data_IF_418697796794
#
_entry.id   IF_418697796794
#
_cell.length_a   1.000
_cell.length_b   1.000
_cell.length_c   1.000
_cell.angle_alpha   90.00
_cell.angle_beta   90.00
_cell.angle_gamma   90.00
#
_symmetry.space_group_name_H-M   'P 1'
#
loop_
_entity.id
_entity.type
_entity.pdbx_description
1 polymer ?
#
# COMPACT_ATOMS: atom_id res chain seq x y z
N UNK A 1 26.49 -14.60 -6.06
CA UNK A 1 26.52 -15.05 -4.92
C UNK A 1 25.55 -14.27 -4.49
N UNK A 2 24.16 -14.30 -4.32
CA UNK A 2 23.30 -13.20 -4.36
C UNK A 2 23.11 -13.30 -2.55
N UNK A 3 23.12 -12.30 -1.90
CA UNK A 3 23.12 -12.18 -0.48
C UNK A 3 21.69 -12.67 -0.23
N UNK A 4 22.11 -13.99 0.17
CA UNK A 4 20.80 -14.63 1.01
C UNK A 4 20.22 -13.54 2.15
N UNK A 5 18.80 -13.27 1.80
CA UNK A 5 18.31 -12.84 3.28
C UNK A 5 18.68 -13.65 4.81
N UNK A 6 18.94 -12.95 5.63
CA UNK A 6 19.48 -13.76 6.68
C UNK A 6 18.13 -14.09 7.76
N UNK A 7 16.71 -13.56 7.10
CA UNK A 7 15.58 -13.65 7.33
C UNK A 7 14.79 -14.73 6.60
N UNK A 8 13.69 -15.56 7.39
CA UNK A 8 12.86 -16.01 6.83
C UNK A 8 12.03 -15.34 5.14
N UNK A 9 11.83 -15.67 4.54
CA UNK A 9 10.99 -15.31 3.05
C UNK A 9 9.61 -15.73 2.89
N UNK A 10 8.95 -14.71 2.65
CA UNK A 10 7.49 -14.32 2.19
C UNK A 10 7.06 -14.08 0.93
N UNK A 11 7.37 -14.83 0.23
CA UNK A 11 6.15 -14.57 -1.68
C UNK A 11 5.04 -14.11 -1.41
N UNK A 12 4.79 -13.40 -2.02
CA UNK A 12 3.46 -13.41 -2.35
C UNK A 12 2.48 -12.40 -3.98
N UNK A 13 1.31 -12.87 -4.02
CA UNK A 13 0.90 -12.87 -5.36
C UNK A 13 -0.85 -12.56 -5.04
N UNK A 14 -0.88 -11.65 -6.12
CA UNK A 14 -2.62 -11.64 -6.20
C UNK A 14 -2.95 -12.05 -7.89
N UNK A 15 -3.96 -12.26 -7.75
CA UNK A 15 -4.95 -12.77 -9.32
C UNK A 15 -6.14 -11.82 -9.16
N UNK A 16 -5.90 -10.93 -9.75
CA UNK A 16 -6.81 -9.77 -10.13
C UNK A 16 -7.16 -10.11 -11.99
N UNK A 17 -8.86 -10.48 -11.96
CA UNK A 17 -9.14 -9.97 -13.40
C UNK A 17 -10.59 -8.77 -13.71
N UNK A 18 -10.56 -8.32 -14.81
CA UNK A 18 -11.85 -7.56 -14.76
C UNK A 18 -13.15 -8.27 -15.28
N UNK A 19 -13.90 -7.64 -14.48
CA UNK A 19 -15.70 -8.24 -14.56
C UNK A 19 -15.83 -9.79 -14.21
N UNK A 20 -14.39 -10.27 -12.84
CA UNK A 20 -14.59 -10.91 -12.17
C UNK A 20 -15.24 -10.72 -11.09
N UNK A 21 -16.37 -11.61 -10.32
CA UNK A 21 -16.82 -11.67 -9.03
C UNK A 21 -15.55 -11.57 -8.15
N UNK A 22 -14.81 -12.23 -7.89
CA UNK A 22 -13.81 -12.68 -7.25
C UNK A 22 -12.55 -12.15 -7.57
N UNK A 23 -11.88 -11.87 -6.74
CA UNK A 23 -10.09 -11.58 -6.54
C UNK A 23 -9.49 -12.93 -5.85
N UNK A 24 -8.09 -13.22 -6.01
CA UNK A 24 -7.33 -14.43 -5.26
C UNK A 24 -6.09 -13.74 -4.85
N UNK A 25 -5.85 -14.40 -3.87
CA UNK A 25 -4.21 -14.19 -3.16
C UNK A 25 -3.43 -15.20 -2.78
N UNK A 26 -2.36 -15.29 -2.69
CA UNK A 26 -1.64 -16.28 -2.39
C UNK A 26 -0.35 -16.10 -1.68
N UNK A 27 0.01 -16.76 -0.59
CA UNK A 27 1.78 -16.66 -0.20
C UNK A 27 1.74 -18.07 -0.07
N UNK A 28 3.94 -17.93 0.11
CA UNK A 28 4.18 -19.12 0.18
C UNK A 28 5.68 -18.52 1.61
N UNK A 29 5.01 -18.58 2.52
CA UNK A 29 6.42 -18.79 4.36
C UNK A 29 7.29 -19.88 4.02
N UNK A 30 8.63 -19.09 3.99
CA UNK A 30 9.66 -20.19 4.19
C UNK A 30 10.36 -19.96 4.82
N UNK A 31 9.68 -20.49 5.93
CA UNK A 31 10.44 -20.30 7.80
C UNK A 31 11.99 -20.83 8.21
N UNK A 32 12.44 -21.76 7.48
CA UNK A 32 13.74 -22.11 7.62
C UNK A 32 13.84 -23.81 6.46
N UNK A 33 15.24 -23.98 6.42
CA UNK A 33 15.11 -25.06 4.92
C UNK A 33 14.09 -26.08 5.48
N UNK A 34 13.12 -26.92 4.28
CA UNK A 34 12.21 -27.77 4.23
C UNK A 34 11.23 -27.23 5.41
N UNK A 35 10.70 -26.13 5.54
CA UNK A 35 9.52 -26.07 6.48
C UNK A 35 8.67 -24.86 5.92
N UNK A 36 7.83 -24.88 5.17
CA UNK A 36 7.14 -24.34 3.89
C UNK A 36 5.55 -24.25 4.59
N UNK A 37 5.09 -22.70 4.70
CA UNK A 37 3.46 -22.60 4.92
C UNK A 37 2.96 -22.20 3.94
N UNK A 38 1.71 -22.84 3.61
CA UNK A 38 1.16 -22.25 1.83
C UNK A 38 0.06 -21.05 2.53
N UNK A 39 -0.81 -19.99 2.52
CA UNK A 39 -1.49 -19.86 1.80
C UNK A 39 -2.56 -19.32 0.75
N UNK A 40 -3.57 -18.76 1.05
CA UNK A 40 -4.37 -18.66 -0.22
C UNK A 40 -5.93 -18.06 0.45
N UNK A 41 -6.43 -16.88 0.03
CA UNK A 41 -7.63 -16.72 -0.15
C UNK A 41 -8.25 -16.16 -1.26
N UNK A 42 -9.49 -16.82 -1.16
CA UNK A 42 -10.56 -15.68 -2.29
C UNK A 42 -11.23 -14.65 -1.62
N UNK A 43 -11.06 -13.58 -2.11
CA UNK A 43 -11.94 -12.36 -1.85
C UNK A 43 -13.40 -11.46 -2.93
N UNK A 44 -13.98 -10.80 -2.48
CA UNK A 44 -14.83 -10.03 -3.14
C UNK A 44 -13.78 -9.34 -4.56
N UNK A 45 -15.07 -9.30 -5.40
CA UNK A 45 -13.77 -8.41 -6.35
C UNK A 45 -13.24 -6.89 -5.70
N UNK A 46 -11.85 -6.86 -5.76
CA UNK A 46 -11.38 -5.55 -5.16
C UNK A 46 -11.64 -4.42 -6.51
N UNK A 47 -11.45 -3.11 -6.25
CA UNK A 47 -11.43 -2.19 -6.68
C UNK A 47 -10.07 -2.15 -8.19
N UNK A 48 -9.01 -2.46 -7.71
CA UNK A 48 -7.85 -3.05 -8.72
C UNK A 48 -7.18 -4.00 -8.00
N UNK A 49 -6.29 -3.97 -9.28
CA UNK A 49 -4.93 -5.07 -9.44
C UNK A 49 -4.51 -4.77 -8.09
N UNK A 50 -3.61 -3.17 -7.54
CA UNK A 50 -3.19 -2.97 -6.49
C UNK A 50 -3.74 -3.31 -5.16
N UNK A 51 -5.41 -3.46 -5.03
CA UNK A 51 -5.64 -3.37 -4.31
C UNK A 51 -6.02 -4.74 -3.66
N UNK A 52 -5.70 -5.43 -4.76
CA UNK A 52 -5.56 -7.07 -4.18
C UNK A 52 -4.30 -7.47 -4.07
N UNK A 53 -2.83 -6.71 -4.48
CA UNK A 53 -1.58 -6.95 -4.14
C UNK A 53 -1.45 -6.65 -2.48
N UNK A 54 -2.04 -5.78 -2.15
CA UNK A 54 -2.22 -4.87 -0.55
C UNK A 54 -2.59 -6.01 0.42
N UNK A 55 -3.74 -6.72 -0.47
CA UNK A 55 -4.75 -7.29 0.77
C UNK A 55 -4.23 -8.82 0.99
N UNK A 56 -3.47 -9.23 0.23
CA UNK A 56 -2.88 -10.04 0.22
C UNK A 56 -1.45 -10.03 1.07
N UNK A 57 -0.67 -9.19 0.60
CA UNK A 57 0.35 -8.70 1.78
C UNK A 57 0.09 -8.62 2.79
N UNK A 58 -1.27 -7.53 3.13
CA UNK A 58 -1.59 -7.81 4.70
C UNK A 58 -2.30 -8.82 5.25
N UNK A 59 -2.59 -9.57 4.58
CA UNK A 59 -2.83 -11.17 5.09
C UNK A 59 -1.75 -11.74 5.18
N UNK A 60 -0.70 -11.99 4.50
CA UNK A 60 0.77 -12.73 4.76
C UNK A 60 1.29 -12.31 6.25
N UNK A 61 1.53 -10.87 6.36
CA UNK A 61 2.00 -10.12 7.69
C UNK A 61 0.96 -11.08 8.35
N UNK A 62 -0.17 -10.74 8.38
CA UNK A 62 -0.83 -11.31 9.81
C UNK A 62 -0.30 -12.54 10.45
N UNK A 63 -0.63 -13.65 9.22
CA UNK A 63 -0.53 -14.98 9.02
C UNK A 63 1.33 -15.24 9.48
N UNK A 64 1.94 -14.38 9.58
CA UNK A 64 3.22 -14.98 9.77
C UNK A 64 3.05 -13.82 10.96
N UNK A 65 3.13 -13.31 11.78
CA UNK A 65 2.80 -12.79 13.14
C UNK A 65 2.35 -13.77 14.03
N UNK A 66 0.89 -14.72 13.76
CA UNK A 66 0.34 -15.47 14.28
C UNK A 66 0.52 -16.95 14.56
N UNK A 67 2.77 -16.91 13.30
CA UNK A 67 3.24 -18.15 13.94
C UNK A 67 4.23 -17.36 14.33
N UNK A 68 4.39 -16.65 15.11
CA UNK A 68 5.11 -15.49 16.16
C UNK A 68 6.70 -15.52 15.12
N UNK A 69 6.21 -14.95 14.22
CA UNK A 69 7.65 -14.27 13.23
C UNK A 69 7.57 -13.13 13.01
N UNK A 70 8.10 -12.61 13.35
CA UNK A 70 8.26 -10.86 13.86
C UNK A 70 9.64 -10.55 12.78
N UNK A 71 10.36 -11.22 12.32
CA UNK A 71 11.61 -10.71 11.07
C UNK A 71 11.39 -11.69 9.67
N UNK A 72 11.01 -11.17 8.84
CA UNK A 72 10.67 -11.47 7.63
C UNK A 72 10.75 -10.61 6.18
N UNK A 73 11.59 -11.12 5.43
CA UNK A 73 11.95 -10.55 3.87
C UNK A 73 10.51 -10.62 2.94
N UNK A 74 9.83 -10.08 2.73
CA UNK A 74 8.57 -10.61 2.16
C UNK A 74 9.04 -10.00 0.24
N UNK A 75 8.43 -10.87 -0.46
CA UNK A 75 8.59 -10.71 -2.05
C UNK A 75 7.66 -10.69 -2.55
N UNK A 76 7.66 -9.37 -3.53
CA UNK A 76 6.13 -9.49 -4.71
C UNK A 76 6.87 -8.56 -5.69
N UNK A 77 6.16 -9.19 -7.20
CA UNK A 77 6.62 -8.57 -8.03
C UNK A 77 5.80 -7.83 -8.36
N UNK A 78 4.68 -7.05 -8.08
CA UNK A 78 4.37 -5.16 -7.72
C UNK A 78 5.14 -4.55 -7.45
N UNK A 79 5.55 -3.84 -8.23
CA UNK A 79 6.70 -2.51 -8.65
C UNK A 79 5.94 -1.68 -7.93
N UNK A 80 4.56 -1.22 -7.59
CA UNK A 80 3.97 -0.13 -6.62
C UNK A 80 4.59 -0.12 -4.86
N UNK A 81 4.98 -1.54 -4.44
CA UNK A 81 5.14 -2.28 -3.37
C UNK A 81 6.75 -2.14 -3.60
N UNK A 82 7.46 -2.41 -4.19
CA UNK A 82 9.28 -2.09 -4.30
C UNK A 82 9.07 -0.45 -4.40
N UNK A 83 8.23 0.10 -4.94
CA UNK A 83 8.77 1.58 -4.50
C UNK A 83 7.98 2.31 -3.30
N UNK A 84 7.52 1.80 -2.68
CA UNK A 84 6.65 2.11 -1.80
C UNK A 84 7.73 1.96 -0.73
N UNK A 85 8.43 0.46 -0.32
CA UNK A 85 9.42 0.42 0.24
C UNK A 85 10.84 0.70 -0.05
N UNK A 86 11.21 1.01 -1.48
CA UNK A 86 12.16 2.38 -1.49
C UNK A 86 12.24 2.90 -1.17
N UNK A 87 11.18 3.81 -1.75
CA UNK A 87 11.17 5.00 -0.83
C UNK A 87 11.08 5.05 0.85
N UNK A 88 10.88 4.03 1.73
CA UNK A 88 10.84 4.04 2.82
C UNK A 88 11.97 4.17 3.24
N UNK A 89 12.85 3.31 2.66
CA UNK A 89 14.70 3.17 3.33
C UNK A 89 15.06 4.66 2.97
N UNK A 90 14.84 5.94 1.88
CA UNK A 90 15.29 6.79 2.28
C UNK A 90 14.71 8.00 3.07
N UNK A 91 13.95 7.61 3.82
CA UNK A 91 13.54 8.53 5.31
C UNK A 91 14.34 8.02 6.28
N UNK A 92 15.23 8.72 7.04
CA UNK A 92 15.90 8.61 8.59
C UNK A 92 14.43 8.12 9.51
N UNK A 93 13.41 8.58 9.39
CA UNK A 93 12.24 7.90 10.36
C UNK A 93 11.39 8.27 9.60
N UNK A 94 10.34 7.38 9.10
CA UNK A 94 9.06 7.33 8.95
C UNK A 94 8.15 6.23 9.67
N UNK A 95 6.59 7.29 9.49
CA UNK A 95 6.26 6.17 10.19
C UNK A 95 4.24 6.86 9.30
N UNK A 96 3.45 5.63 9.43
CA UNK A 96 1.89 6.00 9.14
C UNK A 96 1.04 5.86 10.63
N UNK A 97 0.00 6.21 10.37
CA UNK A 97 -0.94 6.64 11.84
C UNK A 97 -1.95 7.19 10.80
N UNK A 98 -2.97 6.35 11.70
CA UNK A 98 -4.56 6.32 11.39
C UNK A 98 -5.10 8.08 11.42
N UNK A 99 -5.65 8.82 10.73
CA UNK A 99 -6.22 10.21 11.22
C UNK A 99 -7.49 9.65 11.13
N UNK A 100 -9.16 10.16 11.33
CA UNK A 100 -10.64 10.77 11.38
C UNK A 100 -10.62 11.33 10.32
N UNK A 101 -11.40 11.12 9.01
CA UNK A 101 -11.83 11.66 7.95
C UNK A 101 -11.64 13.02 8.06
N UNK A 102 -12.34 14.03 9.20
CA UNK A 102 -13.07 15.06 9.85
C UNK A 102 -11.79 16.11 9.99
N UNK A 103 -10.47 15.31 10.30
CA UNK A 103 -8.95 15.64 10.62
C UNK A 103 -8.25 15.85 9.09
N UNK A 104 -8.67 14.93 7.89
CA UNK A 104 -7.58 14.69 6.93
C UNK A 104 -8.14 16.22 6.48
N UNK A 105 -9.12 16.89 5.97
CA UNK A 105 -9.50 17.66 5.66
C UNK A 105 -8.82 18.79 4.34
N UNK A 106 -7.94 19.35 4.91
CA UNK A 106 -7.18 20.04 3.83
C UNK A 106 -6.68 19.14 3.04
N UNK A 107 -5.74 17.75 3.24
CA UNK A 107 -5.73 17.07 2.42
C UNK A 107 -6.94 16.28 1.21
N UNK A 108 -8.06 16.17 2.00
CA UNK A 108 -9.47 15.63 1.12
C UNK A 108 -10.02 17.24 -0.28
N UNK A 109 -9.50 18.07 0.64
CA UNK A 109 -9.99 19.02 -0.33
C UNK A 109 -8.81 19.47 -1.39
N UNK A 110 -7.64 19.07 -1.44
CA UNK A 110 -6.53 19.33 -2.46
C UNK A 110 -6.87 18.21 -3.51
N UNK A 111 -7.31 16.98 -2.64
CA UNK A 111 -7.48 15.58 -3.58
C UNK A 111 -8.78 16.36 -4.73
N UNK A 112 -10.02 16.57 -4.24
CA UNK A 112 -11.17 16.46 -5.00
C UNK A 112 -10.85 18.13 -5.60
N UNK A 113 -9.93 19.00 -5.31
CA UNK A 113 -9.91 19.99 -6.63
C UNK A 113 -9.17 19.21 -7.53
N UNK A 114 -7.91 19.18 -7.42
CA UNK A 114 -6.80 18.18 -7.98
C UNK A 114 -8.45 17.48 -9.25
N UNK A 115 -8.86 16.65 -8.66
CA UNK A 115 -10.52 15.76 -9.46
C UNK A 115 -10.64 16.73 -10.65
N UNK A 116 -11.42 17.73 -9.70
CA UNK A 116 -12.28 18.50 -10.39
C UNK A 116 -11.89 19.21 -11.74
N UNK A 117 -10.29 19.25 -11.35
CA UNK A 117 -9.59 20.41 -12.52
C UNK A 117 -9.84 19.64 -14.14
N UNK A 118 -9.92 17.68 -13.92
CA UNK A 118 -10.39 17.39 -15.30
C UNK A 118 -8.77 17.27 -16.42
N UNK A 119 -7.69 17.23 -15.33
CA UNK A 119 -6.20 17.19 -16.39
C UNK A 119 -5.33 16.77 -15.97
N UNK A 120 -4.28 16.08 -16.55
CA UNK A 120 -3.17 15.50 -16.19
C UNK A 120 -2.27 17.10 -15.51
N UNK A 121 -1.96 16.65 -14.26
CA UNK A 121 -1.14 17.62 -13.62
C UNK A 121 0.29 17.50 -12.63
N UNK A 122 0.88 18.08 -12.31
CA UNK A 122 1.92 17.90 -11.04
C UNK A 122 1.58 19.56 -9.81
N UNK A 123 1.37 19.46 -8.56
CA UNK A 123 1.62 20.52 -8.00
C UNK A 123 2.48 20.71 -7.12
N UNK A 124 3.87 20.97 -6.31
CA UNK A 124 3.96 21.49 -5.12
C UNK A 124 5.06 22.06 -4.65
N UNK A 125 4.32 22.93 -4.13
CA UNK A 125 4.90 23.99 -3.22
C UNK A 125 4.12 24.56 -1.99
N UNK A 126 5.24 25.37 -1.59
CA UNK A 126 4.94 25.98 -0.09
C UNK A 126 3.37 27.02 -0.15
N UNK A 127 2.70 27.24 -1.23
CA UNK A 127 1.28 28.13 -1.66
C UNK A 127 0.36 27.49 -2.19
N UNK A 128 -0.96 27.71 -1.59
CA UNK A 128 -2.09 27.04 -2.34
C UNK A 128 -2.57 27.26 -3.90
N UNK A 129 -2.46 26.51 -5.24
CA UNK A 129 -2.45 27.16 -6.10
C UNK A 129 -4.03 27.96 -6.23
N UNK A 130 -3.40 28.62 -7.06
CA UNK A 130 -4.55 29.82 -7.52
C UNK A 130 -6.47 29.37 -7.98
N UNK A 131 -5.96 27.93 -8.41
CA UNK A 131 -7.16 27.62 -9.12
C UNK A 131 -7.94 27.06 -7.74
N UNK A 132 -7.34 27.36 -6.82
CA UNK A 132 -8.14 26.60 -5.90
C UNK A 132 -8.72 27.44 -4.77
N UNK A 133 -8.16 28.72 -4.95
CA UNK A 133 -8.03 29.76 -4.03
C UNK A 133 -9.89 30.81 -3.72
N UNK A 134 -10.70 30.30 -4.48
CA UNK A 134 -12.13 30.51 -4.50
C UNK A 134 -13.11 29.69 -3.22
N UNK A 135 -12.07 28.67 -2.48
CA UNK A 135 -12.46 27.78 -1.61
C UNK A 135 -11.18 27.78 -0.62
N UNK A 136 -10.30 28.71 -0.55
CA UNK A 136 -9.28 28.81 0.59
C UNK A 136 -9.69 29.09 1.80
N UNK A 137 -10.83 29.52 2.24
CA UNK A 137 -11.37 29.97 3.40
C UNK A 137 -11.44 28.41 4.46
N UNK A 138 -11.73 27.39 3.80
CA UNK A 138 -11.60 26.28 4.24
C UNK A 138 -9.73 25.64 4.84
N UNK A 139 -8.79 26.45 4.56
CA UNK A 139 -7.32 26.06 4.82
C UNK A 139 -6.97 27.06 6.19
N UNK A 140 -7.62 27.95 6.24
CA UNK A 140 -7.28 29.43 7.17
C UNK A 140 -8.31 29.19 8.66
N UNK A 141 -9.28 27.91 8.60
CA UNK A 141 -9.82 27.63 9.57
C UNK A 141 -9.23 26.61 10.29
N UNK A 142 -8.21 26.91 11.44
CA UNK A 142 -7.37 25.94 12.38
C UNK A 142 -7.67 26.94 13.28
#
# INVERSE_FOLDING_TARGET
MENESPYPRCQVDASWVTNSPFSGGGFVLELAPGTVTYGSIGMDQTMSPMHAEFTIFLYAMKNSLQLGVTSMSFESDCLQLNEFTHLLSLFTVFSISFIARERNVRADFLAKGARSKNSIFSHVDSVIPGWLVHKANIFILN
#
